data_IF_770145293488
#
_entry.id   IF_770145293488
#
_cell.length_a   1.000
_cell.length_b   1.000
_cell.length_c   1.000
_cell.angle_alpha   90.00
_cell.angle_beta   90.00
_cell.angle_gamma   90.00
#
_symmetry.space_group_name_H-M   'P 1'
#
loop_
_entity.id
_entity.type
_entity.pdbx_description
1 polymer ?
#
# COMPACT_ATOMS: atom_id res chain seq x y z
N UNK A 1 -54.03 32.35 42.23
CA UNK A 1 -53.45 31.22 41.51
C UNK A 1 -52.23 31.73 40.92
N UNK A 2 -51.16 31.59 40.55
CA UNK A 2 -49.86 31.97 39.74
C UNK A 2 -49.79 30.36 39.38
N UNK A 3 -50.03 30.20 38.40
CA UNK A 3 -49.62 29.02 37.31
C UNK A 3 -48.25 28.92 37.14
N UNK A 4 -47.04 27.96 37.67
CA UNK A 4 -45.66 27.99 37.09
C UNK A 4 -45.93 27.05 35.76
N UNK A 5 -45.32 27.90 34.64
CA UNK A 5 -45.11 27.11 33.79
C UNK A 5 -43.80 26.69 33.82
N UNK A 6 -43.63 25.07 33.89
CA UNK A 6 -42.61 24.36 33.81
C UNK A 6 -42.42 24.12 31.96
N UNK A 7 -41.19 24.82 31.86
CA UNK A 7 -40.64 24.17 30.73
C UNK A 7 -39.58 23.05 30.48
N UNK A 8 -39.67 22.21 29.62
CA UNK A 8 -39.20 20.81 29.78
C UNK A 8 -37.54 21.39 29.12
N UNK A 9 -36.32 21.22 29.72
CA UNK A 9 -35.07 21.19 29.27
C UNK A 9 -35.00 19.87 28.30
N UNK A 10 -34.71 19.65 27.15
CA UNK A 10 -34.51 18.55 26.53
C UNK A 10 -32.50 18.77 26.48
N UNK A 11 -32.38 17.99 27.34
CA UNK A 11 -30.55 17.65 27.49
C UNK A 11 -30.67 16.61 26.69
N UNK A 12 -30.26 17.09 25.64
CA UNK A 12 -29.95 16.14 24.22
C UNK A 12 -28.28 15.52 24.59
N UNK A 13 -28.08 14.73 25.28
CA UNK A 13 -26.32 14.01 25.50
C UNK A 13 -25.92 13.38 24.12
N UNK A 14 -25.50 13.83 23.26
CA UNK A 14 -24.44 13.89 22.46
C UNK A 14 -23.58 12.68 22.88
N UNK A 15 -23.92 11.49 22.82
CA UNK A 15 -22.94 10.32 23.47
C UNK A 15 -22.37 10.17 22.17
N UNK A 16 -20.80 11.07 21.49
CA UNK A 16 -19.89 11.00 20.91
C UNK A 16 -20.02 9.24 21.10
N UNK A 17 -19.97 8.23 20.75
CA UNK A 17 -19.78 6.80 20.06
C UNK A 17 -18.62 6.84 19.62
N UNK A 18 -17.06 7.61 20.14
CA UNK A 18 -15.73 7.29 19.68
C UNK A 18 -15.68 6.14 19.66
N UNK A 19 -16.04 5.31 18.12
CA UNK A 19 -15.58 3.93 17.49
C UNK A 19 -14.23 4.28 17.60
N UNK A 20 -13.74 3.71 18.66
CA UNK A 20 -12.08 3.87 18.35
C UNK A 20 -11.58 2.58 17.39
N UNK A 21 -11.89 3.16 16.31
CA UNK A 21 -11.45 2.10 15.01
C UNK A 21 -9.58 2.25 15.39
N UNK A 22 -9.65 0.61 15.91
CA UNK A 22 -7.87 0.52 15.62
C UNK A 22 -7.40 -0.18 14.08
N UNK A 23 -6.76 0.41 13.63
CA UNK A 23 -6.35 -0.12 11.96
C UNK A 23 -5.51 -0.84 12.42
N UNK A 24 -5.38 -2.25 10.98
CA UNK A 24 -4.09 -3.54 11.04
C UNK A 24 -2.51 -2.64 10.91
N UNK A 25 -2.73 -1.50 10.98
CA UNK A 25 -1.35 -0.86 11.44
C UNK A 25 -1.17 0.01 12.48
N UNK A 26 0.39 0.28 13.17
CA UNK A 26 0.40 1.01 14.20
C UNK A 26 2.02 1.80 13.79
N UNK A 27 1.96 2.84 14.34
CA UNK A 27 3.01 3.58 14.28
C UNK A 27 3.85 3.10 15.50
N UNK A 28 4.82 2.93 15.59
CA UNK A 28 5.99 3.20 16.99
C UNK A 28 5.97 4.51 17.25
N UNK A 29 6.50 4.66 18.77
CA UNK A 29 6.88 6.12 19.30
C UNK A 29 8.03 6.21 18.28
N UNK A 30 8.81 5.75 18.19
CA UNK A 30 10.10 6.55 17.14
C UNK A 30 9.55 7.20 15.89
N UNK A 31 8.10 6.97 15.36
CA UNK A 31 7.51 7.74 14.32
C UNK A 31 6.74 9.47 14.83
N UNK A 32 6.80 9.16 16.15
CA UNK A 32 6.36 10.71 16.76
C UNK A 32 6.27 11.79 16.22
N UNK A 33 7.76 11.88 15.57
CA UNK A 33 8.69 13.25 14.90
C UNK A 33 7.86 13.18 13.45
N UNK A 34 7.04 12.13 12.86
CA UNK A 34 7.09 12.07 11.73
C UNK A 34 5.32 11.47 10.99
N UNK A 35 4.75 11.25 12.22
CA UNK A 35 3.56 11.05 12.75
C UNK A 35 2.62 11.32 11.71
N UNK A 36 2.83 12.87 11.08
CA UNK A 36 1.81 13.35 10.11
C UNK A 36 1.97 13.11 8.44
N UNK A 37 3.48 13.07 8.47
CA UNK A 37 3.67 12.50 6.98
C UNK A 37 3.70 11.03 7.19
N UNK A 38 3.93 10.16 8.07
CA UNK A 38 4.21 8.64 7.84
C UNK A 38 2.10 8.04 7.86
N UNK A 39 1.95 8.77 8.58
CA UNK A 39 -0.02 8.55 8.38
C UNK A 39 -0.30 9.08 6.59
N UNK A 40 0.00 9.72 6.41
CA UNK A 40 -0.58 10.57 5.02
C UNK A 40 0.23 9.53 3.96
N UNK A 41 1.26 9.24 3.96
CA UNK A 41 1.48 7.61 2.95
C UNK A 41 1.37 6.43 3.07
N UNK A 42 0.94 6.14 4.28
CA UNK A 42 0.01 5.10 4.49
C UNK A 42 -0.80 5.49 3.76
N UNK A 43 -2.23 6.54 4.17
CA UNK A 43 -3.06 6.47 3.35
C UNK A 43 -3.36 6.95 1.82
N UNK A 44 -2.24 7.31 1.26
CA UNK A 44 -1.81 7.66 -0.46
C UNK A 44 -1.32 6.48 -0.54
N UNK A 45 -0.73 5.03 0.37
CA UNK A 45 -0.81 3.61 -0.26
C UNK A 45 -1.97 2.98 -0.40
N UNK A 46 -2.98 3.40 0.51
CA UNK A 46 -4.23 2.62 0.76
C UNK A 46 -5.29 2.82 -0.48
N UNK A 47 -5.13 4.20 -0.62
CA UNK A 47 -5.74 5.01 -2.09
C UNK A 47 -5.09 4.47 -3.53
N UNK A 48 -3.88 4.45 -3.61
CA UNK A 48 -3.01 3.38 -4.71
C UNK A 48 -4.05 2.05 -5.01
N UNK A 49 -4.07 1.36 -3.62
CA UNK A 49 -4.04 0.09 -3.84
C UNK A 49 -5.52 -0.46 -4.17
N UNK A 50 -6.44 1.19 -3.95
CA UNK A 50 -8.37 1.16 -3.86
C UNK A 50 -8.00 1.27 -5.48
N UNK A 51 -7.26 1.99 -6.04
CA UNK A 51 -7.37 2.88 -7.40
C UNK A 51 -6.95 1.41 -8.43
N UNK A 52 -6.12 0.73 -7.69
CA UNK A 52 -5.56 -0.27 -8.59
C UNK A 52 -6.88 -1.51 -8.49
N UNK A 53 -7.04 -1.70 -7.53
CA UNK A 53 -8.83 -2.40 -7.40
C UNK A 53 -9.73 -2.14 -8.64
N UNK A 54 -10.16 -0.26 -8.44
CA UNK A 54 -10.63 -0.11 -9.41
C UNK A 54 -10.13 -0.59 -11.14
N UNK A 55 -9.27 -0.22 -11.22
CA UNK A 55 -8.51 -0.63 -12.57
C UNK A 55 -9.19 -2.10 -12.61
N UNK A 56 -8.92 -2.89 -12.19
CA UNK A 56 -8.59 -4.46 -12.22
C UNK A 56 -10.34 -4.90 -12.30
N UNK A 57 -11.37 -4.06 -11.39
CA UNK A 57 -12.44 -3.91 -11.68
C UNK A 57 -13.16 -3.56 -12.57
N UNK A 58 -12.81 -2.47 -13.29
CA UNK A 58 -12.86 -2.17 -14.28
C UNK A 58 -12.86 -3.39 -15.85
N UNK A 59 -11.80 -3.85 -15.72
CA UNK A 59 -11.03 -4.71 -16.53
C UNK A 59 -12.09 -6.26 -16.80
N UNK A 60 -12.35 -6.55 -15.51
CA UNK A 60 -13.10 -7.42 -15.62
C UNK A 60 -14.34 -7.71 -15.92
N UNK A 61 -14.98 -6.66 -16.04
CA UNK A 61 -16.69 -5.81 -16.73
C UNK A 61 -16.57 -5.63 -18.02
N UNK A 62 -15.91 -6.11 -18.78
CA UNK A 62 -15.48 -5.50 -20.21
C UNK A 62 -16.93 -5.43 -20.79
N UNK A 63 -17.77 -4.25 -21.29
CA UNK A 63 -18.69 -4.23 -21.93
C UNK A 63 -18.76 -5.62 -23.02
N UNK A 64 -20.19 -6.08 -22.92
CA UNK A 64 -20.33 -7.63 -23.66
C UNK A 64 -19.61 -7.44 -25.28
N UNK A 65 -20.48 -6.06 -25.87
CA UNK A 65 -19.50 -5.33 -26.85
C UNK A 65 -18.97 -3.92 -26.52
N UNK A 66 -17.27 -3.98 -26.65
CA UNK A 66 -16.24 -2.84 -26.64
C UNK A 66 -17.07 -2.19 -28.00
N UNK A 67 -17.67 -0.97 -28.39
CA UNK A 67 -18.15 -0.50 -29.07
C UNK A 67 -16.82 0.20 -29.60
N UNK A 68 -16.46 0.54 -30.81
CA UNK A 68 -14.99 0.78 -31.22
C UNK A 68 -14.92 2.20 -30.45
N UNK A 69 -16.10 2.55 -30.04
CA UNK A 69 -16.40 4.14 -29.10
C UNK A 69 -15.99 4.29 -27.65
N UNK A 70 -15.96 2.69 -27.02
CA UNK A 70 -15.72 2.31 -25.68
C UNK A 70 -14.29 2.23 -25.10
N UNK A 71 -13.06 2.33 -26.67
CA UNK A 71 -11.79 2.48 -26.74
C UNK A 71 -11.59 3.79 -25.61
N UNK A 72 -12.11 4.31 -24.61
CA UNK A 72 -11.59 5.24 -24.21
C UNK A 72 -10.44 5.78 -23.99
N UNK A 73 -9.53 6.60 -23.44
CA UNK A 73 -8.16 7.05 -23.46
C UNK A 73 -7.95 6.36 -22.04
N UNK A 74 -8.94 6.34 -21.18
CA UNK A 74 -9.01 5.65 -20.05
C UNK A 74 -8.63 3.94 -19.72
N UNK A 75 -9.96 3.49 -20.33
CA UNK A 75 -9.37 2.00 -20.54
C UNK A 75 -8.42 1.40 -21.57
N UNK A 76 -7.87 2.04 -22.77
CA UNK A 76 -6.73 1.91 -23.09
C UNK A 76 -5.28 2.23 -22.01
N UNK A 77 -5.35 3.54 -21.30
CA UNK A 77 -4.28 3.49 -20.26
C UNK A 77 -4.17 1.77 -19.45
N UNK A 78 -5.15 1.58 -18.89
CA UNK A 78 -5.50 0.41 -18.30
C UNK A 78 -5.13 -0.65 -18.49
N UNK A 79 -5.73 -1.06 -19.79
CA UNK A 79 -5.18 -2.23 -20.57
C UNK A 79 -3.42 -2.27 -20.81
N UNK A 80 -3.10 -0.61 -21.17
CA UNK A 80 -1.34 -1.03 -21.32
C UNK A 80 -0.50 -1.27 -20.20
N UNK A 81 -1.27 -0.45 -18.83
CA UNK A 81 -0.73 -1.22 -17.68
C UNK A 81 -0.63 -2.22 -17.30
N UNK A 82 -2.02 -3.40 -17.22
CA UNK A 82 -1.35 -4.53 -17.48
C UNK A 82 -0.13 -5.39 -18.07
N UNK A 83 -0.46 -4.69 -19.58
CA UNK A 83 0.64 -5.15 -20.38
C UNK A 83 2.01 -5.00 -19.99
N UNK A 84 2.47 -3.95 -19.82
CA UNK A 84 3.72 -3.39 -19.45
C UNK A 84 4.27 -4.26 -18.32
N UNK A 85 4.01 -3.86 -17.09
CA UNK A 85 4.24 -4.27 -15.62
C UNK A 85 3.83 -5.77 -15.29
N UNK A 86 2.36 -6.24 -16.06
CA UNK A 86 1.93 -7.70 -15.43
C UNK A 86 1.61 -8.73 -16.73
N UNK A 87 2.75 -8.52 -18.08
CA UNK A 87 2.12 -9.18 -19.13
C UNK A 87 1.81 -10.80 -18.75
N UNK A 88 2.60 -11.12 -17.55
CA UNK A 88 2.06 -12.40 -17.07
C UNK A 88 0.41 -12.49 -17.17
N UNK A 89 -0.18 -11.89 -17.00
CA UNK A 89 -1.58 -11.64 -16.86
C UNK A 89 -2.59 -11.79 -17.87
N UNK A 90 -1.68 -11.17 -18.92
CA UNK A 90 -2.53 -11.37 -20.43
C UNK A 90 -1.79 -12.97 -21.36
N UNK A 91 -2.31 -12.86 -22.06
CA UNK A 91 -2.34 -14.05 -23.09
C UNK A 91 -2.69 -13.41 -24.43
N UNK A 92 -1.91 -13.47 -25.31
CA UNK A 92 -1.97 -13.04 -26.81
C UNK A 92 -2.13 -11.40 -26.63
N UNK A 93 -1.94 -10.99 -25.89
CA UNK A 93 -2.14 -9.08 -25.14
C UNK A 93 -3.34 -9.13 -25.15
N UNK A 94 -4.56 -10.30 -24.69
CA UNK A 94 -5.29 -9.99 -23.80
C UNK A 94 -5.17 -10.04 -22.59
N UNK A 95 -6.36 -10.04 -21.83
CA UNK A 95 -5.78 -10.12 -19.94
C UNK A 95 -6.56 -11.29 -20.00
N UNK A 96 -5.76 -11.90 -19.44
CA UNK A 96 -6.49 -13.40 -18.71
C UNK A 96 -6.67 -13.45 -18.00
N UNK A 97 -7.90 -13.31 -17.45
CA UNK A 97 -8.79 -13.27 -16.31
C UNK A 97 -8.79 -15.09 -15.67
N UNK A 98 -8.86 -15.69 -16.29
CA UNK A 98 -8.79 -17.12 -15.55
C UNK A 98 -7.58 -17.44 -15.20
N UNK A 99 -6.56 -16.78 -15.27
CA UNK A 99 -5.08 -17.00 -14.86
C UNK A 99 -4.77 -16.49 -13.39
N UNK A 100 -4.34 -17.52 -13.07
CA UNK A 100 -4.47 -17.47 -11.43
C UNK A 100 -3.71 -16.38 -11.03
N UNK A 101 -2.09 -15.77 -12.06
CA UNK A 101 -1.61 -14.78 -12.06
C UNK A 101 -3.11 -13.23 -11.75
N UNK A 102 -4.04 -13.64 -12.55
CA UNK A 102 -4.90 -12.00 -12.57
C UNK A 102 -5.45 -11.97 -11.00
N UNK A 103 -5.65 -13.50 -10.46
CA UNK A 103 -6.74 -13.55 -9.19
C UNK A 103 -5.10 -13.11 -8.30
N UNK A 104 -4.06 -13.59 -8.09
CA UNK A 104 -3.27 -13.40 -7.36
C UNK A 104 -2.77 -11.86 -7.42
N UNK A 105 -2.63 -10.67 -8.53
CA UNK A 105 -3.21 -9.76 -8.33
C UNK A 105 -4.25 -8.73 -7.65
N UNK A 106 -4.61 -9.12 -7.58
CA UNK A 106 -5.83 -8.47 -7.11
C UNK A 106 -5.69 -9.00 -5.42
N UNK A 107 -5.61 -10.48 -5.59
CA UNK A 107 -5.97 -10.82 -3.37
C UNK A 107 -4.56 -9.73 -3.10
N UNK A 108 -3.24 -9.65 -3.91
CA UNK A 108 -2.34 -8.81 -2.91
C UNK A 108 -2.92 -7.69 -2.41
N UNK A 109 -3.60 -6.06 -3.31
CA UNK A 109 -4.34 -5.42 -3.08
C UNK A 109 -5.56 -5.56 -2.36
N UNK A 110 -6.46 -6.68 -2.01
CA UNK A 110 -7.49 -6.76 -1.30
C UNK A 110 -6.68 -6.88 0.08
N UNK A 111 -5.77 -7.92 0.20
CA UNK A 111 -4.91 -8.25 1.62
C UNK A 111 -4.25 -6.97 2.08
N UNK A 112 -3.63 -6.02 1.10
CA UNK A 112 -2.88 -4.61 1.54
C UNK A 112 -3.62 -3.69 2.20
N UNK A 113 -5.25 -3.87 1.70
CA UNK A 113 -6.30 -3.41 2.27
C UNK A 113 -7.05 -3.66 3.62
N UNK A 114 -6.65 -5.00 4.19
CA UNK A 114 -7.27 -5.42 4.93
C UNK A 114 -5.92 -4.29 6.22
N UNK A 115 -4.81 -4.09 6.16
CA UNK A 115 -4.31 -2.87 6.90
C UNK A 115 -5.18 -2.12 7.52
N UNK A 116 -5.92 -1.44 6.57
CA UNK A 116 -6.93 -0.38 6.49
C UNK A 116 -7.91 -0.72 7.63
N UNK A 117 -8.48 -1.95 7.68
CA UNK A 117 -9.63 -2.38 8.28
C UNK A 117 -9.71 -1.93 9.98
N UNK A 118 -10.98 -1.48 10.03
CA UNK A 118 -10.78 -0.88 11.67
C UNK A 118 -11.39 -2.47 12.29
N UNK A 119 -9.96 -2.75 13.23
CA UNK A 119 -10.78 -4.09 14.31
C UNK A 119 -10.96 -3.88 15.30
N UNK A 120 -11.45 -4.61 16.22
CA UNK A 120 -11.43 -4.61 17.48
C UNK A 120 -10.83 -4.61 17.95
N UNK A 121 -9.75 -3.51 18.96
CA UNK A 121 -8.45 -4.11 19.18
C UNK A 121 -8.23 -5.77 20.25
N UNK A 122 -7.41 -6.18 20.11
CA UNK A 122 -7.22 -7.40 20.90
C UNK A 122 -7.43 -6.79 22.37
N UNK A 123 -8.19 -8.11 23.05
CA UNK A 123 -8.24 -7.52 24.91
C UNK A 123 -6.45 -7.49 25.50
N UNK A 124 -6.62 -6.26 25.84
CA UNK A 124 -4.92 -6.07 26.43
C UNK A 124 -5.34 -6.36 27.97
N UNK A 125 -4.05 -7.31 27.81
CA UNK A 125 -3.68 -7.90 28.88
C UNK A 125 -2.97 -6.30 30.05
N UNK A 126 -3.97 -6.19 30.43
CA UNK A 126 -3.27 -4.84 31.64
C UNK A 126 -3.22 -3.45 31.26
N UNK A 127 -3.73 -2.56 31.91
CA UNK A 127 -4.39 -1.41 31.51
C UNK A 127 -2.94 -0.20 31.61
N UNK A 128 -2.46 -0.18 30.89
CA UNK A 128 -2.59 1.51 30.75
C UNK A 128 -3.24 2.28 30.17
N UNK A 129 -3.86 3.43 30.48
CA UNK A 129 -5.24 4.00 30.43
C UNK A 129 -5.35 4.85 28.79
N UNK A 130 -5.95 4.17 28.34
CA UNK A 130 -6.19 4.51 27.35
C UNK A 130 -6.89 5.96 26.80
N UNK A 131 -5.73 6.17 25.94
CA UNK A 131 -6.73 7.02 24.65
C UNK A 131 -5.63 7.36 23.50
N UNK A 132 -4.44 6.42 23.10
CA UNK A 132 -3.79 6.90 22.09
C UNK A 132 -2.90 5.70 21.33
N UNK A 133 -4.01 5.21 20.20
CA UNK A 133 -3.80 3.76 19.20
C UNK A 133 -1.92 4.49 19.00
N UNK A 134 -1.18 4.93 18.86
CA UNK A 134 -0.06 5.37 18.74
C UNK A 134 1.53 4.96 19.94
N UNK A 135 1.31 4.28 21.05
CA UNK A 135 1.75 4.36 21.81
C UNK A 135 1.79 3.01 22.28
N UNK A 136 2.63 2.19 21.58
CA UNK A 136 3.11 0.60 22.33
C UNK A 136 4.75 0.49 22.80
N UNK A 137 4.87 -0.03 24.20
CA UNK A 137 6.16 -0.18 24.53
C UNK A 137 6.22 -1.30 24.90
N UNK A 138 7.64 -1.79 24.45
CA UNK A 138 8.04 -3.62 24.65
C UNK A 138 7.32 -4.99 24.44
N UNK A 139 6.53 -4.67 25.86
CA UNK A 139 5.94 -6.07 26.07
C UNK A 139 4.28 -6.11 25.55
N UNK A 140 3.89 -4.76 24.89
CA UNK A 140 2.64 -4.35 24.19
C UNK A 140 2.58 -4.68 23.12
N UNK A 141 3.43 -5.12 21.60
CA UNK A 141 3.43 -5.69 20.87
C UNK A 141 3.01 -7.32 20.91
N UNK A 142 3.18 -7.89 21.99
CA UNK A 142 2.63 -9.16 22.21
C UNK A 142 1.22 -9.14 21.39
N UNK A 143 0.15 -8.25 22.11
CA UNK A 143 -1.01 -8.49 21.68
C UNK A 143 -1.25 -7.64 20.05
N UNK A 144 -0.36 -7.67 19.28
CA UNK A 144 -0.74 -7.30 18.08
C UNK A 144 -0.64 -8.19 17.05
N UNK A 145 -2.28 -7.92 16.42
CA UNK A 145 -2.36 -9.50 15.45
C UNK A 145 -1.43 -9.64 14.83
N UNK A 146 -0.97 -10.80 14.32
CA UNK A 146 -0.42 -11.76 13.37
C UNK A 146 -0.44 -11.12 11.84
N UNK A 147 -1.46 -10.42 11.70
CA UNK A 147 -2.29 -9.65 10.07
C UNK A 147 -1.79 -8.27 10.25
N UNK A 148 -1.32 -7.84 11.52
CA UNK A 148 -0.83 -6.29 11.90
C UNK A 148 0.52 -6.03 10.99
N UNK A 149 0.62 -4.34 10.76
CA UNK A 149 1.95 -3.99 10.93
C UNK A 149 2.60 -3.04 11.81
N UNK A 150 3.67 -2.97 11.72
CA UNK A 150 4.13 -2.00 13.25
C UNK A 150 5.23 -1.05 11.83
N UNK A 151 4.79 0.31 11.86
CA UNK A 151 5.96 1.24 11.04
C UNK A 151 6.99 1.45 12.04
N UNK A 152 8.13 1.62 12.14
CA UNK A 152 8.98 2.38 12.98
C UNK A 152 10.14 3.18 12.07
N UNK A 153 10.85 4.38 12.75
CA UNK A 153 10.87 6.06 12.15
C UNK A 153 12.76 5.87 12.50
N UNK A 154 12.67 4.88 13.19
CA UNK A 154 14.27 5.39 14.20
C UNK A 154 14.87 3.72 14.41
N UNK A 155 16.15 3.84 14.72
CA UNK A 155 16.74 2.32 15.07
C UNK A 155 17.35 2.61 16.66
N UNK A 156 16.40 3.18 17.41
CA UNK A 156 16.94 2.98 18.75
C UNK A 156 16.85 1.92 19.61
N UNK A 157 15.53 1.14 19.41
CA UNK A 157 15.73 -0.01 19.81
C UNK A 157 16.76 -1.73 19.43
N UNK A 158 17.75 -1.12 18.64
CA UNK A 158 18.37 -1.81 18.17
C UNK A 158 20.03 -1.39 18.99
N UNK A 159 20.17 -0.27 19.67
CA UNK A 159 20.95 0.40 20.01
C UNK A 159 21.66 -0.06 21.26
N UNK A 160 22.98 -0.55 20.91
CA UNK A 160 24.07 -1.49 21.87
C UNK A 160 24.10 -2.39 21.63
N UNK A 161 22.89 -3.45 20.66
CA UNK A 161 22.83 -4.98 20.23
C UNK A 161 23.13 -5.34 19.09
N UNK A 162 24.08 -4.30 18.44
CA UNK A 162 24.49 -4.50 16.79
C UNK A 162 25.72 -5.38 17.13
N UNK A 163 25.62 -6.28 16.50
CA UNK A 163 26.52 -7.81 16.83
C UNK A 163 26.54 -8.82 17.93
N UNK A 164 24.86 -8.98 17.99
CA UNK A 164 24.68 -9.26 19.63
C UNK A 164 23.15 -9.80 18.94
N UNK A 165 23.04 -11.02 20.26
CA UNK A 165 21.86 -11.87 19.89
C UNK A 165 20.87 -11.29 21.13
N UNK A 166 19.64 -11.96 20.82
CA UNK A 166 18.71 -11.58 21.64
C UNK A 166 19.26 -11.85 23.45
N UNK A 167 20.26 -12.60 23.72
CA UNK A 167 20.66 -13.63 25.18
C UNK A 167 21.74 -12.47 25.30
N UNK A 168 22.43 -11.53 24.42
CA UNK A 168 23.64 -10.97 24.69
C UNK A 168 24.69 -11.73 24.54
N UNK A 169 24.90 -12.96 23.19
CA UNK A 169 26.24 -13.50 22.80
C UNK A 169 26.37 -12.71 22.10
N UNK A 170 27.34 -12.23 21.92
CA UNK A 170 28.10 -11.88 20.42
C UNK A 170 27.72 -12.65 19.15
N UNK A 171 27.22 -12.44 18.31
CA UNK A 171 27.06 -12.77 16.67
C UNK A 171 27.07 -11.43 15.52
N UNK A 172 28.13 -11.66 14.86
CA UNK A 172 28.07 -10.44 13.81
C UNK A 172 27.46 -10.14 12.86
N UNK A 173 26.52 -11.57 13.03
CA UNK A 173 25.32 -11.58 11.54
C UNK A 173 24.00 -11.52 12.07
N UNK A 174 23.64 -10.94 13.98
CA UNK A 174 22.77 -10.51 14.35
C UNK A 174 22.48 -8.88 14.76
N UNK A 175 21.41 -8.74 14.89
CA UNK A 175 21.11 -7.33 16.24
C UNK A 175 19.91 -8.03 16.65
N UNK A 176 20.12 -7.75 18.22
CA UNK A 176 18.35 -7.74 18.65
C UNK A 176 17.60 -6.70 18.56
N UNK A 177 16.69 -6.86 18.28
CA UNK A 177 15.22 -5.51 18.20
C UNK A 177 14.24 -6.52 19.58
N UNK A 178 15.47 -4.70 20.41
CA UNK A 178 14.91 -4.90 22.10
C UNK A 178 13.46 -4.80 22.44
N UNK A 179 12.91 -4.19 21.17
CA UNK A 179 11.41 -3.75 21.80
C UNK A 179 10.62 -4.83 21.43
N UNK A 180 11.16 -5.92 20.65
CA UNK A 180 10.19 -7.19 20.11
C UNK A 180 10.30 -8.32 20.96
N UNK A 181 12.00 -8.51 21.06
CA UNK A 181 12.75 -9.37 21.61
C UNK A 181 12.90 -10.49 20.57
N UNK A 182 12.87 -10.00 19.35
CA UNK A 182 13.50 -10.55 18.53
C UNK A 182 15.06 -10.55 17.53
N UNK A 183 15.35 -11.56 17.06
CA UNK A 183 16.73 -11.29 16.38
C UNK A 183 16.67 -11.04 15.13
N UNK A 184 17.33 -9.75 14.51
CA UNK A 184 17.33 -9.20 13.05
C UNK A 184 18.17 -9.18 12.41
N UNK A 185 18.52 -9.51 10.64
CA UNK A 185 19.79 -9.84 10.10
C UNK A 185 20.54 -8.39 10.62
N UNK A 186 21.36 -8.62 10.87
CA UNK A 186 22.93 -7.65 11.17
C UNK A 186 23.91 -7.54 9.57
N UNK A 187 22.69 -7.22 8.64
CA UNK A 187 23.62 -6.90 7.09
C UNK A 187 23.51 -6.07 6.66
N UNK A 188 24.34 -5.71 5.36
CA UNK A 188 24.72 -4.60 4.49
C UNK A 188 23.20 -3.97 4.15
N UNK A 189 22.08 -4.53 4.57
CA UNK A 189 20.58 -3.58 4.09
C UNK A 189 20.48 -2.92 5.35
N UNK A 190 20.58 -3.74 6.37
CA UNK A 190 20.17 -2.63 8.11
C UNK A 190 21.31 -1.38 8.11
N UNK A 191 22.42 -1.77 7.97
CA UNK A 191 23.48 -0.75 8.02
C UNK A 191 23.51 -0.04 6.89
N UNK A 192 22.74 0.47 5.51
CA UNK A 192 22.53 1.18 4.44
C UNK A 192 21.39 2.44 5.29
N UNK A 193 20.20 0.93 5.70
CA UNK A 193 19.08 1.79 6.05
C UNK A 193 19.73 2.48 7.23
N UNK A 194 20.19 2.60 8.55
CA UNK A 194 20.45 2.68 9.75
C UNK A 194 21.43 4.39 9.10
N UNK A 195 22.25 3.99 8.63
CA UNK A 195 23.19 5.07 8.01
C UNK A 195 22.94 5.67 7.04
N UNK A 196 21.70 5.86 6.19
CA UNK A 196 21.12 6.27 5.26
C UNK A 196 21.01 7.91 5.01
N UNK A 197 21.49 8.70 6.59
CA UNK A 197 21.48 9.96 6.58
C UNK A 197 22.90 10.52 5.92
N UNK A 198 24.05 9.19 6.11
CA UNK A 198 25.64 9.31 6.09
C UNK A 198 26.00 8.92 4.64
N UNK A 199 25.10 8.43 4.48
CA UNK A 199 25.85 7.76 2.56
C UNK A 199 24.65 8.11 1.89
N UNK A 200 24.83 8.05 0.20
CA UNK A 200 24.15 8.17 -0.29
C UNK A 200 23.61 6.89 -1.02
N UNK A 201 22.63 6.13 -0.03
CA UNK A 201 22.01 4.87 0.00
C UNK A 201 20.77 5.45 -0.31
N UNK A 202 20.48 4.05 -1.29
CA UNK A 202 19.23 4.35 -2.00
C UNK A 202 18.17 3.51 -1.27
N UNK A 203 18.12 2.77 0.09
CA UNK A 203 17.42 2.18 1.28
C UNK A 203 16.56 3.33 1.11
N UNK A 204 15.47 2.90 1.00
CA UNK A 204 14.21 4.01 2.21
C UNK A 204 13.49 3.43 3.04
N UNK A 205 13.33 1.81 3.11
CA UNK A 205 12.87 1.45 3.67
C UNK A 205 13.21 -0.09 3.93
N UNK A 206 12.40 -1.16 5.24
CA UNK A 206 13.14 -2.25 5.08
C UNK A 206 11.90 -3.04 5.56
N UNK A 207 11.29 -4.41 5.20
CA UNK A 207 10.14 -5.13 5.83
C UNK A 207 10.94 -6.01 6.14
N UNK A 208 10.72 -6.62 7.65
CA UNK A 208 11.40 -7.95 7.93
C UNK A 208 9.97 -9.08 7.74
N UNK A 209 10.43 -9.68 6.79
CA UNK A 209 9.34 -11.15 6.14
C UNK A 209 9.96 -12.20 6.95
N UNK A 210 10.66 -12.69 7.54
CA UNK A 210 10.56 -13.51 8.53
C UNK A 210 9.54 -13.41 9.64
N UNK A 211 8.66 -14.02 9.00
CA UNK A 211 7.74 -14.71 9.80
C UNK A 211 8.00 -15.03 10.39
N UNK A 212 8.05 -14.61 12.04
CA UNK A 212 7.80 -14.83 13.30
C UNK A 212 6.77 -15.37 13.93
N UNK A 213 6.32 -16.91 13.83
CA UNK A 213 4.92 -17.27 14.50
C UNK A 213 4.63 -16.34 15.60
N UNK A 214 3.13 -15.68 15.46
CA UNK A 214 2.46 -15.15 16.46
C UNK A 214 2.97 -13.43 16.41
N UNK A 215 3.73 -13.23 15.66
CA UNK A 215 4.02 -11.71 15.53
C UNK A 215 3.36 -10.64 14.14
N UNK A 216 3.72 -9.57 13.77
CA UNK A 216 2.98 -8.91 13.45
C UNK A 216 4.03 -8.46 11.79
N UNK A 217 4.10 -8.28 11.31
CA UNK A 217 5.01 -7.65 10.27
C UNK A 217 5.63 -6.34 10.62
N UNK A 218 7.15 -6.03 10.38
CA UNK A 218 7.78 -5.33 10.61
C UNK A 218 8.43 -4.41 9.52
N UNK A 219 7.74 -2.97 9.25
CA UNK A 219 8.56 -2.06 8.39
C UNK A 219 9.11 -0.85 8.87
N UNK A 220 10.93 -1.15 9.24
CA UNK A 220 11.59 -0.13 8.99
C UNK A 220 11.58 1.55 8.20
N UNK A 221 11.30 2.76 8.52
CA UNK A 221 11.53 3.55 7.32
C UNK A 221 12.91 4.03 7.76
N UNK A 222 13.56 4.22 6.87
CA UNK A 222 15.30 4.99 6.78
C UNK A 222 15.58 6.28 7.08
N UNK A 223 16.38 6.62 7.79
CA UNK A 223 16.31 8.04 8.52
C UNK A 223 16.11 8.98 6.96
N UNK A 224 17.02 8.47 5.77
CA UNK A 224 17.52 9.70 4.79
C UNK A 224 16.04 9.52 4.39
N UNK A 225 15.19 8.54 3.41
CA UNK A 225 14.04 8.37 3.38
C UNK A 225 12.83 9.89 3.95
N UNK A 226 13.19 9.51 5.28
CA UNK A 226 12.25 10.13 6.07
C UNK A 226 12.44 11.49 5.98
N UNK A 227 13.70 11.86 6.31
CA UNK A 227 14.19 13.04 5.88
C UNK A 227 13.67 13.84 4.21
N UNK A 228 14.22 13.38 3.34
CA UNK A 228 13.50 13.13 1.83
C UNK A 228 11.73 13.41 2.24
N UNK A 229 11.14 12.61 2.48
CA UNK A 229 9.37 12.70 2.96
C UNK A 229 9.29 14.12 3.39
N UNK A 230 10.01 14.57 4.59
CA UNK A 230 9.78 15.85 5.20
C UNK A 230 9.93 16.82 4.47
N UNK A 231 11.21 17.03 3.43
CA UNK A 231 11.45 17.98 2.50
C UNK A 231 10.54 18.81 1.60
N UNK A 232 10.01 17.45 1.15
CA UNK A 232 8.89 17.21 0.16
C UNK A 232 7.29 17.75 0.85
N UNK A 233 7.39 17.30 2.01
CA UNK A 233 6.43 17.78 2.83
C UNK A 233 4.61 17.77 2.31
N UNK A 234 3.55 18.56 2.47
CA UNK A 234 2.13 18.48 2.16
C UNK A 234 2.62 18.25 0.45
N UNK A 235 3.42 18.32 -0.32
CA UNK A 235 3.26 18.63 -1.40
C UNK A 235 2.37 17.06 -2.03
N UNK A 236 1.25 16.98 -2.54
CA UNK A 236 0.49 16.12 -3.26
C UNK A 236 1.74 15.34 -4.09
N UNK A 237 1.52 14.26 -4.18
CA UNK A 237 2.16 13.35 -5.35
C UNK A 237 1.80 13.96 -6.54
N UNK A 238 0.64 14.12 -7.16
CA UNK A 238 0.22 14.82 -8.34
C UNK A 238 0.12 16.33 -8.47
N UNK A 239 -0.02 16.86 -7.85
CA UNK A 239 0.18 18.33 -7.95
C UNK A 239 1.98 18.11 -8.19
N UNK A 240 2.93 17.48 -7.53
CA UNK A 240 3.95 17.77 -7.36
C UNK A 240 4.56 17.09 -9.01
N UNK A 241 3.76 16.00 -9.43
CA UNK A 241 4.21 15.79 -10.59
C UNK A 241 4.19 16.42 -11.57
N UNK A 242 2.29 17.01 -11.74
CA UNK A 242 2.50 18.55 -12.77
C UNK A 242 3.33 19.09 -12.83
N UNK A 243 3.63 19.86 -11.30
CA UNK A 243 4.36 21.25 -11.23
C UNK A 243 6.16 20.74 -11.44
N UNK A 244 6.26 19.57 -11.01
CA UNK A 244 7.70 19.33 -11.38
C UNK A 244 7.89 18.88 -13.16
N UNK A 245 6.59 18.96 -13.90
CA UNK A 245 6.96 19.07 -14.89
C UNK A 245 6.93 19.96 -15.61
N UNK A 246 5.94 20.64 -15.26
CA UNK A 246 6.26 22.22 -15.65
C UNK A 246 7.63 22.91 -15.19
N UNK A 247 8.04 22.71 -14.11
CA UNK A 247 8.94 23.21 -13.66
C UNK A 247 10.73 22.82 -14.35
N UNK A 248 10.31 21.56 -14.85
CA UNK A 248 11.89 20.35 -15.04
C UNK A 248 12.58 21.30 -16.20
N UNK A 249 13.36 20.80 -15.90
CA UNK A 249 14.91 22.03 -16.96
C UNK A 249 14.34 21.53 -17.99
N UNK A 250 14.70 21.68 -19.16
CA UNK A 250 14.39 21.35 -20.42
C UNK A 250 15.60 19.88 -20.97
N UNK A 251 16.86 19.61 -20.16
CA UNK A 251 17.65 18.81 -20.36
C UNK A 251 17.11 17.85 -19.47
N UNK A 252 16.18 18.13 -17.84
CA UNK A 252 15.48 16.52 -17.20
C UNK A 252 14.87 16.30 -18.05
N UNK A 253 14.10 17.47 -18.94
CA UNK A 253 12.67 16.75 -19.88
C UNK A 253 13.61 15.78 -21.02
N UNK A 254 14.46 16.29 -21.91
CA UNK A 254 15.27 15.32 -22.68
C UNK A 254 15.55 13.77 -21.89
N UNK A 255 16.72 14.34 -21.08
CA UNK A 255 17.22 13.18 -20.32
C UNK A 255 16.11 11.83 -19.81
N UNK A 256 14.95 12.35 -19.20
CA UNK A 256 13.86 11.20 -18.94
C UNK A 256 12.88 10.94 -20.21
N UNK A 257 13.17 11.72 -20.96
CA UNK A 257 12.15 11.49 -22.41
C UNK A 257 13.09 11.23 -23.15
N UNK A 258 14.17 10.55 -22.92
CA UNK A 258 15.30 10.07 -23.88
C UNK A 258 14.91 8.13 -24.16
N UNK A 259 14.69 7.65 -24.95
CA UNK A 259 14.68 6.14 -25.64
C UNK A 259 15.21 5.48 -24.37
N UNK A 260 16.60 5.99 -24.43
CA UNK A 260 17.95 5.13 -23.97
C UNK A 260 18.13 5.77 -22.23
N UNK A 261 17.18 6.49 -21.80
CA UNK A 261 16.86 6.90 -20.46
C UNK A 261 16.06 5.49 -19.49
N UNK A 262 17.85 5.46 -17.91
CA UNK A 262 17.27 4.04 -17.42
C UNK A 262 16.06 4.55 -16.64
N UNK A 263 15.79 6.29 -16.34
CA UNK A 263 14.89 6.69 -15.41
C UNK A 263 13.96 7.41 -16.34
N UNK A 264 12.37 7.05 -15.54
CA UNK A 264 11.37 7.31 -16.65
C UNK A 264 10.87 8.39 -15.55
N UNK A 265 9.61 9.95 -15.97
CA UNK A 265 9.25 10.43 -15.35
C UNK A 265 8.60 9.96 -14.55
N UNK A 266 7.33 8.91 -14.09
CA UNK A 266 6.96 8.06 -13.37
C UNK A 266 7.99 7.64 -12.22
N UNK A 267 9.00 7.13 -12.18
CA UNK A 267 9.96 7.40 -11.33
C UNK A 267 10.23 8.27 -10.28
N UNK A 268 9.67 9.41 -10.54
CA UNK A 268 9.80 10.69 -10.13
C UNK A 268 8.52 10.87 -9.17
N UNK A 269 7.69 10.48 -9.61
CA UNK A 269 6.28 10.11 -9.15
C UNK A 269 5.93 9.37 -7.88
N UNK A 270 6.96 8.43 -8.10
CA UNK A 270 6.90 7.21 -6.76
C UNK A 270 7.54 7.77 -6.12
N UNK A 271 6.64 8.50 -4.43
CA UNK A 271 7.20 8.63 -3.12
C UNK A 271 7.02 7.81 -1.83
N UNK A 272 6.48 8.38 -1.09
CA UNK A 272 6.86 7.88 0.41
C UNK A 272 5.40 7.01 0.51
N UNK A 273 4.10 7.17 0.05
CA UNK A 273 3.38 6.28 -0.55
C UNK A 273 3.66 4.91 -1.37
N UNK A 274 4.54 5.40 -2.25
CA UNK A 274 4.75 4.10 -3.27
C UNK A 274 5.32 3.58 -2.70
N UNK A 275 6.85 3.68 -1.39
CA UNK A 275 7.35 3.28 -1.17
C UNK A 275 6.46 2.35 0.36
N UNK A 276 5.27 2.92 1.16
CA UNK A 276 4.73 2.23 1.60
C UNK A 276 4.31 1.10 1.14
N UNK A 277 3.28 1.20 -0.11
CA UNK A 277 2.88 0.29 -0.87
C UNK A 277 3.79 -0.87 -0.97
N UNK A 278 4.77 -0.28 -1.48
CA UNK A 278 6.19 -1.35 -1.35
C UNK A 278 6.25 -2.07 -0.14
N UNK A 279 6.64 -1.81 0.73
CA UNK A 279 6.88 -2.44 1.87
C UNK A 279 5.45 -3.23 2.26
N UNK A 280 4.36 -2.88 2.42
CA UNK A 280 3.27 -3.39 2.78
C UNK A 280 3.13 -4.79 1.82
N UNK A 281 3.57 -4.93 0.43
CA UNK A 281 3.56 -6.18 -0.26
C UNK A 281 4.88 -7.05 0.20
N UNK A 282 5.62 -6.88 0.83
CA UNK A 282 6.51 -7.18 1.32
C UNK A 282 6.05 -8.29 3.04
N UNK A 283 5.47 -7.25 3.55
CA UNK A 283 4.51 -7.88 4.79
C UNK A 283 3.58 -8.47 4.90
N UNK A 284 2.49 -9.11 3.85
CA UNK A 284 1.85 -9.99 3.36
C UNK A 284 2.27 -11.36 3.92
N UNK A 285 1.90 -11.93 4.43
CA UNK A 285 1.74 -13.43 4.38
C UNK A 285 2.29 -14.42 3.20
N UNK A 286 2.69 -15.47 3.59
CA UNK A 286 2.89 -16.53 2.68
C UNK A 286 1.61 -17.30 2.27
N UNK A 287 1.04 -17.20 0.89
CA UNK A 287 2.31 -17.01 -0.22
C UNK A 287 2.11 -16.12 -1.10
N UNK A 288 1.40 -15.18 -0.41
CA UNK A 288 0.99 -13.87 -1.28
C UNK A 288 2.37 -12.61 -0.91
N UNK A 289 3.22 -12.74 0.19
CA UNK A 289 4.53 -12.01 0.36
C UNK A 289 5.18 -11.53 -0.96
N UNK A 290 5.48 -10.27 -1.36
CA UNK A 290 6.35 -10.19 -2.86
C UNK A 290 7.66 -10.52 -1.76
N UNK A 291 8.71 -9.87 -3.17
CA UNK A 291 10.28 -9.90 -2.93
C UNK A 291 10.78 -8.79 -4.06
N UNK A 292 11.49 -8.47 -3.73
CA UNK A 292 13.02 -7.68 -4.57
C UNK A 292 13.68 -8.66 -5.67
N UNK A 293 12.86 -9.45 -6.66
CA UNK A 293 13.24 -10.42 -7.60
C UNK A 293 14.20 -10.19 -7.93
N UNK A 294 14.74 -9.27 -8.20
CA UNK A 294 16.35 -9.02 -9.01
C UNK A 294 17.17 -8.10 -8.50
N UNK A 295 17.56 -8.00 -6.68
CA UNK A 295 17.92 -6.74 -6.05
C UNK A 295 17.97 -5.27 -6.78
N UNK A 296 18.70 -4.62 -6.68
CA UNK A 296 18.72 -3.20 -7.55
C UNK A 296 17.86 -3.42 -8.97
N UNK A 297 17.92 -4.17 -9.68
CA UNK A 297 17.38 -4.70 -11.30
C UNK A 297 15.93 -4.64 -10.97
N UNK A 298 15.19 -4.43 -9.50
CA UNK A 298 13.61 -4.76 -9.23
C UNK A 298 13.09 -3.39 -9.22
N UNK A 299 13.84 -2.28 -9.16
CA UNK A 299 13.10 -1.20 -9.20
C UNK A 299 13.26 -0.35 -9.96
N UNK A 300 12.27 0.75 -9.87
CA UNK A 300 11.76 1.51 -11.46
C UNK A 300 11.45 0.72 -12.59
N UNK A 301 10.42 1.75 -13.09
CA UNK A 301 9.61 1.18 -14.07
C UNK A 301 10.28 0.29 -15.18
N UNK A 302 11.17 1.11 -15.64
CA UNK A 302 12.42 0.04 -17.01
C UNK A 302 12.41 -1.57 -16.59
N UNK A 303 12.37 -1.65 -15.18
CA UNK A 303 12.98 -2.52 -14.87
C UNK A 303 11.49 -3.85 -14.69
N UNK A 304 10.72 -3.16 -13.93
CA UNK A 304 9.18 -3.46 -13.96
C UNK A 304 8.97 -4.00 -15.31
N UNK A 305 8.68 -3.03 -16.11
CA UNK A 305 8.54 -3.49 -17.38
C UNK A 305 9.40 -4.68 -18.30
N UNK A 306 10.92 -5.13 -18.11
CA UNK A 306 11.88 -6.26 -18.09
C UNK A 306 11.02 -7.24 -17.44
N UNK A 307 10.51 -7.28 -15.98
CA UNK A 307 10.30 -8.51 -15.41
C UNK A 307 9.05 -8.84 -15.47
N UNK A 308 8.25 -8.35 -16.34
CA UNK A 308 6.50 -8.42 -16.53
C UNK A 308 6.28 -9.71 -16.67
N UNK A 309 7.32 -10.43 -17.49
CA UNK A 309 6.64 -11.78 -18.42
C UNK A 309 6.45 -12.69 -17.10
N UNK A 310 7.74 -12.64 -15.88
CA UNK A 310 7.61 -13.67 -15.20
C UNK A 310 8.04 -13.70 -14.16
N UNK A 311 9.05 -12.49 -13.84
CA UNK A 311 9.17 -12.38 -12.08
C UNK A 311 7.75 -10.75 -11.76
N UNK A 312 7.35 -10.18 -12.39
CA UNK A 312 6.51 -8.77 -12.08
C UNK A 312 5.57 -9.29 -11.04
N UNK A 313 5.06 -10.13 -10.92
CA UNK A 313 4.39 -10.75 -9.83
C UNK A 313 4.40 -10.99 -8.57
N UNK A 314 5.87 -11.54 -8.51
CA UNK A 314 6.78 -11.70 -7.27
C UNK A 314 7.12 -10.45 -6.74
N UNK A 315 7.48 -9.45 -7.82
CA UNK A 315 8.07 -8.66 -7.35
C UNK A 315 6.90 -7.19 -6.72
N UNK A 316 7.70 -6.62 -5.00
CA UNK A 316 7.01 -5.49 -4.34
C UNK A 316 6.79 -4.13 -5.57
N UNK A 317 8.04 -3.76 -5.61
CA UNK A 317 8.15 -2.41 -6.83
C UNK A 317 6.65 -2.64 -8.08
N UNK A 318 6.40 -3.85 -8.65
CA UNK A 318 5.28 -3.98 -9.35
C UNK A 318 4.19 -3.28 -9.08
N UNK A 319 3.88 -3.83 -7.90
CA UNK A 319 2.66 -3.10 -7.23
C UNK A 319 2.51 -2.21 -6.93
N UNK A 320 3.85 -1.62 -6.48
CA UNK A 320 3.95 -0.15 -5.99
C UNK A 320 3.30 0.79 -7.32
N UNK A 321 4.14 0.80 -8.38
CA UNK A 321 3.82 1.55 -9.65
C UNK A 321 2.59 0.97 -10.22
N UNK A 322 1.75 -0.12 -10.22
CA UNK A 322 0.24 -1.11 -10.67
C UNK A 322 0.03 0.47 -9.64
N UNK A 323 -0.04 0.77 -8.63
CA UNK A 323 -1.47 1.25 -7.57
C UNK A 323 -0.91 2.83 -7.70
N UNK A 324 0.26 3.20 -8.27
CA UNK A 324 0.41 4.88 -8.61
C UNK A 324 0.19 4.96 -10.09
N UNK A 325 0.30 4.10 -11.05
CA UNK A 325 -0.55 4.77 -12.18
C UNK A 325 -1.65 4.46 -12.31
N UNK A 326 -2.28 3.43 -11.44
CA UNK A 326 -3.80 3.08 -11.46
C UNK A 326 -4.29 4.75 -10.69
N UNK A 327 -3.64 4.84 -9.73
CA UNK A 327 -4.18 6.36 -9.15
C UNK A 327 -3.99 7.67 -10.18
N UNK A 328 -3.06 7.46 -10.66
CA UNK A 328 -3.02 9.06 -12.23
C UNK A 328 -4.00 8.38 -13.12
N UNK A 329 -4.46 7.19 -13.28
CA UNK A 329 -5.37 6.82 -14.69
C UNK A 329 -6.84 7.27 -14.15
N UNK A 330 -7.13 7.17 -12.71
CA UNK A 330 -8.69 7.29 -12.03
C UNK A 330 -8.60 8.00 -10.89
N UNK A 331 -7.89 9.96 -11.00
CA UNK A 331 -7.79 10.35 -9.63
C UNK A 331 -9.03 10.58 -8.71
N UNK A 332 -8.57 10.24 -7.92
CA UNK A 332 -9.62 10.04 -6.50
C UNK A 332 -10.35 11.36 -6.03
N UNK A 333 -9.12 12.55 -6.20
CA UNK A 333 -9.57 13.85 -5.55
C UNK A 333 -10.22 14.88 -6.94
N UNK A 334 -11.74 15.59 -6.36
CA UNK A 334 -12.59 16.14 -7.79
C UNK A 334 -11.86 17.30 -7.97
N UNK A 335 -11.83 17.23 -9.31
CA UNK A 335 -11.51 18.24 -9.85
C UNK A 335 -9.88 17.95 -10.96
N UNK A 336 -9.65 16.81 -10.32
CA UNK A 336 -8.24 16.12 -11.34
C UNK A 336 -8.47 15.83 -12.65
N UNK A 337 -7.87 15.57 -13.51
CA UNK A 337 -8.14 15.42 -14.88
C UNK A 337 -7.66 13.63 -15.01
N UNK A 338 -8.08 12.80 -15.39
CA UNK A 338 -6.91 11.41 -15.91
C UNK A 338 -6.13 11.69 -17.10
N UNK A 339 -4.50 10.99 -16.38
CA UNK A 339 -3.57 10.84 -16.96
C UNK A 339 -3.26 9.68 -17.56
N UNK A 340 -3.44 9.62 -19.48
CA UNK A 340 -3.54 8.16 -20.01
C UNK A 340 -1.75 8.31 -19.94
N UNK A 341 -1.46 6.36 -20.13
CA UNK A 341 -0.16 5.86 -21.20
C UNK A 341 -0.02 6.18 -22.23
N UNK A 342 1.20 6.74 -23.05
CA UNK A 342 0.82 7.03 -24.68
C UNK A 342 1.75 6.32 -24.54
N UNK A 343 1.39 5.20 -26.22
CA UNK A 343 2.51 3.83 -26.60
C UNK A 343 3.35 4.51 -27.32
N UNK A 344 3.53 5.51 -27.48
CA UNK A 344 5.10 5.85 -28.37
C UNK A 344 6.48 5.32 -27.78
N UNK A 345 6.82 4.32 -28.15
CA UNK A 345 7.63 3.28 -27.48
C UNK A 345 8.80 4.21 -26.43
N UNK A 346 9.34 3.87 -25.83
CA UNK A 346 10.54 4.03 -24.68
C UNK A 346 10.49 5.78 -24.25
N UNK A 347 9.30 6.04 -23.91
CA UNK A 347 8.48 7.09 -23.25
C UNK A 347 7.44 7.13 -22.95
N UNK A 348 7.35 7.32 -21.51
CA UNK A 348 6.05 6.98 -21.02
C UNK A 348 5.53 8.68 -20.44
N UNK A 349 5.10 9.68 -21.59
CA UNK A 349 4.55 11.28 -21.33
C UNK A 349 3.29 10.53 -20.48
N UNK A 350 3.30 11.66 -19.31
CA UNK A 350 1.93 11.47 -19.01
C UNK A 350 1.38 12.33 -19.84
N UNK A 351 -0.19 12.24 -19.95
CA UNK A 351 -0.50 13.17 -20.86
C UNK A 351 -2.40 13.49 -20.63
N UNK A 352 -2.57 14.78 -20.10
CA UNK A 352 -3.83 15.16 -19.50
C UNK A 352 -4.62 14.48 -20.33
N UNK A 353 -5.52 13.89 -20.21
CA UNK A 353 -7.07 13.62 -21.15
C UNK A 353 -7.79 14.53 -20.72
N UNK A 354 -8.42 14.51 -21.84
CA UNK A 354 -9.09 16.10 -22.42
C UNK A 354 -10.27 15.52 -22.05
N UNK A 355 -10.93 17.00 -21.02
CA UNK A 355 -11.84 16.79 -19.85
C UNK A 355 -13.42 16.18 -21.01
N UNK A 356 -13.51 16.21 -21.83
CA UNK A 356 -14.25 16.16 -22.67
C UNK A 356 -14.62 14.32 -22.91
N UNK A 357 -13.47 13.58 -22.64
CA UNK A 357 -13.33 11.99 -22.48
C UNK A 357 -13.35 11.17 -21.85
N UNK A 358 -13.89 12.47 -20.36
CA UNK A 358 -13.43 11.74 -19.27
C UNK A 358 -15.49 11.73 -18.57
N UNK A 359 -16.10 12.41 -18.96
CA UNK A 359 -17.58 12.41 -18.57
C UNK A 359 -18.20 10.98 -18.68
N UNK A 360 -17.64 10.33 -19.81
CA UNK A 360 -18.06 9.03 -19.97
C UNK A 360 -17.52 7.37 -19.10
N UNK A 361 -16.30 8.37 -19.37
CA UNK A 361 -15.82 7.12 -18.22
C UNK A 361 -16.52 6.71 -16.76
N UNK A 362 -16.31 8.11 -16.00
CA UNK A 362 -16.69 8.69 -14.71
C UNK A 362 -18.41 7.86 -14.56
N UNK A 363 -19.18 7.61 -15.99
CA UNK A 363 -20.67 7.32 -15.83
C UNK A 363 -20.47 6.01 -15.58
N UNK A 364 -19.64 5.07 -16.52
CA UNK A 364 -18.93 4.20 -17.02
C UNK A 364 -18.85 3.28 -15.47
N UNK A 365 -17.83 3.55 -14.61
CA UNK A 365 -17.32 3.68 -13.26
C UNK A 365 -18.35 3.89 -12.51
N UNK A 366 -19.84 4.13 -12.36
CA UNK A 366 -20.37 5.03 -11.49
C UNK A 366 -20.32 3.93 -9.37
N UNK A 367 -20.38 4.41 -8.83
CA UNK A 367 -20.08 4.32 -7.32
C UNK A 367 -20.23 2.77 -7.21
N UNK A 368 -19.22 2.07 -7.36
CA UNK A 368 -18.89 0.25 -7.06
C UNK A 368 -19.29 0.50 -5.67
N UNK A 369 -20.20 0.69 -4.89
CA UNK A 369 -20.62 0.55 -3.64
C UNK A 369 -20.12 -1.16 -3.55
N UNK A 370 -18.94 -1.06 -3.35
CA UNK A 370 -18.45 -2.28 -2.29
C UNK A 370 -19.22 -2.90 -1.14
N UNK A 371 -20.28 -4.00 -1.92
CA UNK A 371 -21.09 -4.39 -0.84
C UNK A 371 -20.51 -5.33 0.05
N UNK A 372 -20.34 -4.61 1.82
CA UNK A 372 -19.59 -5.60 2.52
C UNK A 372 -19.86 -6.89 2.06
N UNK A 373 -18.97 -7.94 2.08
CA UNK A 373 -18.97 -8.82 2.11
C UNK A 373 -19.09 -9.77 3.05
N UNK A 374 -20.00 -8.73 4.35
CA UNK A 374 -21.05 -9.95 5.74
C UNK A 374 -21.71 -10.45 5.43
N UNK A 375 -22.34 -10.90 4.56
CA UNK A 375 -24.02 -11.89 4.91
C UNK A 375 -23.91 -12.90 3.64
N UNK A 376 -22.90 -13.54 3.40
CA UNK A 376 -22.77 -15.14 3.15
C UNK A 376 -22.12 -15.71 3.85
N UNK A 377 -22.99 -16.12 5.15
CA UNK A 377 -22.28 -17.52 6.18
C UNK A 377 -23.79 -17.68 6.96
N UNK A 378 -24.64 -18.05 6.56
CA UNK A 378 -26.24 -18.13 7.20
C UNK A 378 -27.15 -19.02 6.33
N UNK A 379 -26.38 -19.89 5.31
CA UNK A 379 -27.63 -20.75 4.97
C UNK A 379 -26.63 -22.21 4.98
N UNK A 380 -27.70 -23.83 5.37
CA UNK A 380 -26.93 -24.93 5.32
C UNK A 380 -26.61 -25.33 6.19
N UNK A 381 -27.10 -25.63 7.29
CA UNK A 381 -26.63 -27.44 7.61
C UNK A 381 -28.29 -27.59 9.09
N UNK A 382 -29.01 -28.01 8.46
CA UNK A 382 -29.97 -29.07 9.29
C UNK A 382 -30.44 -30.19 8.79
N UNK A 383 -29.51 -31.16 9.10
CA UNK A 383 -29.53 -32.37 8.85
C UNK A 383 -29.71 -33.16 10.59
N UNK A 384 -31.41 -33.70 10.69
CA UNK A 384 -31.98 -34.12 11.39
C UNK A 384 -31.32 -36.05 11.43
N UNK A 385 -31.22 -36.47 12.38
CA UNK A 385 -30.44 -37.72 12.64
C UNK A 385 -31.48 -38.68 12.27
N UNK A 386 -31.43 -39.78 11.69
CA UNK A 386 -32.42 -40.65 11.33
C UNK A 386 -32.15 -42.00 12.58
N UNK A 387 -32.43 -42.84 12.98
CA UNK A 387 -32.26 -43.83 14.21
C UNK A 387 -32.25 -44.88 13.36
N UNK A 388 -31.10 -46.08 13.35
CA UNK A 388 -31.19 -47.11 12.46
C UNK A 388 -31.98 -48.20 13.37
N UNK A 389 -32.58 -49.12 13.10
CA UNK A 389 -33.61 -50.10 13.16
C UNK A 389 -32.77 -51.21 13.58
N UNK A 390 -32.62 -52.14 14.91
CA UNK A 390 -32.02 -53.65 14.54
C UNK A 390 -32.70 -54.95 13.61
N UNK A 391 -32.10 -55.40 13.46
CA UNK A 391 -31.99 -56.71 13.92
C UNK A 391 -30.60 -56.74 14.46
#
# INVERSE_FOLDING_TARGET
MRFFTFKPQHTITLLLLFSNACYGYYLDHSCEKDKEIVTRCIKGAFDMADAALDVIAALEQPPETVPEEMQTPVYRAQVELINNILRAATKSGTIDKQANRWNELKTRFELVKEFNNTREPPPWPGNPTRSDPFHLRGAQYENTGVRDILFFCDHERYKGWEGYDCNGKRDDEKVCDTAMNVEDPYDDLYVRCRDSMLRDTKTGAITDTRWHPGQPAKIQLCPGQLAQMRKLGDKQVLEDLRGALTLASPRLMEAITSPSSTVRLIDFACLGDCLILHEMTHALKFPFLTKDVDGWGSYKWNNLVRLSDNLGRDNAETYAYFGLVSQLILPRNKGKEPMGVEKSGLVYKLKMLKSGDVSNAAQASGPLRVANSTEAAKSANSTEPREPTRP
#
